data_IF_361230037877
#
_entry.id   IF_361230037877
#
_cell.length_a   1.000
_cell.length_b   1.000
_cell.length_c   1.000
_cell.angle_alpha   90.00
_cell.angle_beta   90.00
_cell.angle_gamma   90.00
#
_symmetry.space_group_name_H-M   'P 1'
#
loop_
_entity.id
_entity.type
_entity.pdbx_description
1 polymer ?
#
# COMPACT_ATOMS: atom_id res chain seq x y z
N UNK A 1 1.01 41.09 -19.20
CA UNK A 1 1.79 40.63 -20.63
C UNK A 1 3.47 41.68 -21.03
N UNK A 2 3.41 42.90 -20.20
CA UNK A 2 4.45 43.74 -20.40
C UNK A 2 5.26 43.39 -18.69
N UNK A 3 4.97 42.94 -17.83
CA UNK A 3 6.12 42.64 -16.61
C UNK A 3 7.34 41.34 -16.91
N UNK A 4 6.06 40.57 -17.45
CA UNK A 4 6.91 39.14 -18.11
C UNK A 4 8.07 39.53 -19.18
N UNK A 5 8.23 40.39 -20.31
CA UNK A 5 9.04 40.70 -21.10
C UNK A 5 9.82 41.82 -20.24
N UNK A 6 9.67 42.10 -19.14
CA UNK A 6 10.87 43.13 -18.80
C UNK A 6 11.96 42.01 -17.71
N UNK A 7 10.97 41.08 -16.82
CA UNK A 7 12.03 40.10 -16.20
C UNK A 7 12.80 39.65 -17.47
N UNK A 8 12.44 38.91 -18.43
CA UNK A 8 13.39 37.95 -19.28
C UNK A 8 14.56 38.93 -19.95
N UNK A 9 14.30 40.40 -20.05
CA UNK A 9 15.37 41.33 -20.51
C UNK A 9 16.22 41.08 -19.28
N UNK A 10 16.22 41.85 -18.02
CA UNK A 10 16.88 41.54 -17.38
C UNK A 10 18.06 40.38 -16.88
N UNK A 11 17.25 38.68 -17.16
CA UNK A 11 18.53 37.85 -16.76
C UNK A 11 19.07 37.55 -18.10
N UNK A 12 18.74 38.27 -19.52
CA UNK A 12 20.11 38.00 -20.57
C UNK A 12 20.69 38.78 -20.63
N UNK A 13 21.05 39.85 -19.82
CA UNK A 13 21.72 41.32 -19.57
C UNK A 13 22.88 40.89 -18.56
N UNK A 14 22.39 40.02 -17.75
CA UNK A 14 22.78 39.89 -16.97
C UNK A 14 24.26 38.32 -17.15
N UNK A 15 23.42 37.85 -18.30
CA UNK A 15 24.58 36.53 -18.54
C UNK A 15 25.69 37.17 -19.23
N UNK A 16 25.17 37.89 -20.33
CA UNK A 16 26.00 38.79 -20.94
C UNK A 16 26.85 39.28 -20.03
N UNK A 17 26.92 40.49 -19.25
CA UNK A 17 28.22 40.70 -18.61
C UNK A 17 28.97 39.79 -17.51
N UNK A 18 28.20 38.52 -17.31
CA UNK A 18 29.39 37.51 -16.99
C UNK A 18 30.33 36.87 -17.51
N UNK A 19 29.74 37.34 -19.10
CA UNK A 19 30.73 36.62 -20.14
C UNK A 19 32.06 37.21 -20.30
N UNK A 20 31.29 39.06 -20.27
CA UNK A 20 32.74 39.91 -20.75
C UNK A 20 33.74 39.77 -20.23
N UNK A 21 33.45 38.99 -18.88
CA UNK A 21 34.89 39.57 -17.68
C UNK A 21 35.69 38.35 -17.53
N UNK A 22 35.71 37.29 -18.62
CA UNK A 22 36.83 36.28 -18.86
C UNK A 22 38.23 36.58 -20.18
N UNK A 23 37.71 37.63 -20.21
CA UNK A 23 39.54 38.22 -21.71
C UNK A 23 40.18 39.16 -20.28
N UNK A 24 41.02 39.00 -20.41
CA UNK A 24 42.67 39.59 -20.17
C UNK A 24 43.82 38.97 -19.47
N UNK A 25 44.34 38.89 -19.77
CA UNK A 25 46.28 38.27 -19.67
C UNK A 25 46.59 36.74 -20.03
N UNK A 26 47.00 35.95 -20.32
CA UNK A 26 48.80 36.62 -20.27
C UNK A 26 49.02 35.55 -21.47
N UNK A 27 50.49 35.91 -21.82
CA UNK A 27 51.08 35.29 -23.23
C UNK A 27 51.65 33.70 -22.99
N UNK A 28 51.13 33.33 -24.75
CA UNK A 28 51.98 32.25 -25.00
C UNK A 28 53.09 31.03 -24.76
N UNK A 29 52.55 29.88 -24.96
CA UNK A 29 53.34 28.87 -24.60
C UNK A 29 52.82 27.96 -25.83
N UNK A 30 53.76 27.28 -26.53
CA UNK A 30 53.58 26.41 -28.12
C UNK A 30 52.37 25.49 -27.87
N UNK A 31 52.30 25.03 -28.98
CA UNK A 31 51.64 24.16 -29.75
C UNK A 31 51.64 22.77 -29.33
N UNK A 32 50.52 22.15 -28.75
CA UNK A 32 50.49 21.15 -29.07
C UNK A 32 49.09 20.55 -29.54
N UNK A 33 48.88 19.91 -30.67
CA UNK A 33 47.24 19.38 -31.57
C UNK A 33 46.61 18.84 -30.81
N UNK A 34 44.81 20.19 -30.51
CA UNK A 34 43.83 19.49 -29.64
C UNK A 34 43.51 18.31 -30.46
N UNK A 35 42.97 17.33 -29.96
CA UNK A 35 42.48 16.38 -30.41
C UNK A 35 40.94 16.94 -30.17
N UNK A 36 39.94 16.15 -30.98
CA UNK A 36 38.24 16.62 -31.57
C UNK A 36 37.93 16.18 -30.02
N UNK A 37 37.57 16.86 -29.43
CA UNK A 37 36.31 16.55 -28.49
C UNK A 37 35.40 16.62 -28.99
N UNK A 38 35.08 15.35 -29.00
CA UNK A 38 33.45 14.75 -29.77
C UNK A 38 32.38 15.87 -28.57
N UNK A 39 31.86 16.74 -29.39
CA UNK A 39 30.63 16.99 -28.98
C UNK A 39 29.74 16.07 -28.41
N UNK A 40 29.47 15.67 -27.19
CA UNK A 40 28.02 14.81 -27.01
C UNK A 40 26.92 14.78 -27.47
N UNK A 41 26.25 14.12 -28.36
CA UNK A 41 25.09 13.88 -29.17
C UNK A 41 24.36 14.56 -27.93
N UNK A 42 23.16 15.58 -28.14
CA UNK A 42 22.16 15.96 -27.16
C UNK A 42 21.40 15.51 -27.12
N UNK A 43 20.86 14.41 -27.76
CA UNK A 43 19.57 14.05 -28.35
C UNK A 43 19.40 12.71 -27.71
N UNK A 44 20.18 12.00 -27.22
CA UNK A 44 20.12 11.06 -26.15
C UNK A 44 20.21 11.33 -24.52
N UNK A 45 20.26 12.23 -23.91
CA UNK A 45 20.17 12.61 -22.49
C UNK A 45 19.07 11.66 -21.83
N UNK A 46 19.25 10.80 -21.29
CA UNK A 46 18.31 9.95 -20.38
C UNK A 46 18.08 10.69 -19.29
N UNK A 47 16.86 11.05 -18.84
CA UNK A 47 16.91 11.74 -17.83
C UNK A 47 17.01 10.37 -16.59
N UNK A 48 17.97 10.55 -15.78
CA UNK A 48 18.37 9.73 -14.58
C UNK A 48 17.88 10.30 -13.72
N UNK A 49 17.21 9.75 -12.67
CA UNK A 49 16.43 9.91 -11.54
C UNK A 49 17.68 10.47 -10.32
N UNK A 50 18.17 11.51 -9.74
CA UNK A 50 18.71 11.85 -8.47
C UNK A 50 19.04 10.58 -7.10
N UNK A 51 20.10 9.94 -7.56
CA UNK A 51 20.60 9.31 -6.42
C UNK A 51 20.18 10.33 -5.21
N UNK A 52 19.51 10.20 -4.17
CA UNK A 52 19.33 10.84 -2.65
C UNK A 52 18.66 10.00 -1.80
N UNK A 53 18.40 8.53 -1.63
CA UNK A 53 17.91 7.73 -0.16
C UNK A 53 19.06 7.50 -0.02
N UNK A 54 19.29 7.88 1.21
CA UNK A 54 20.28 6.60 2.26
C UNK A 54 20.01 5.84 2.94
N UNK A 55 20.76 4.65 3.58
CA UNK A 55 20.34 3.90 4.29
C UNK A 55 19.29 4.01 5.26
N UNK A 56 19.13 5.36 6.09
CA UNK A 56 18.65 5.86 7.30
C UNK A 56 17.23 5.71 6.57
N UNK A 57 17.31 6.62 5.63
CA UNK A 57 15.77 6.59 4.51
C UNK A 57 15.20 5.13 4.42
N UNK A 58 15.92 4.31 3.61
CA UNK A 58 15.54 2.99 3.45
C UNK A 58 15.24 2.09 4.25
N UNK A 59 16.03 2.26 5.59
CA UNK A 59 15.25 2.01 6.66
C UNK A 59 14.12 1.97 7.31
N UNK A 60 13.96 3.89 7.44
CA UNK A 60 12.51 4.24 7.97
C UNK A 60 11.66 4.18 6.50
N UNK A 61 11.76 3.88 5.65
CA UNK A 61 10.44 3.70 4.30
C UNK A 61 9.93 2.43 4.38
N UNK A 62 10.74 1.70 4.92
CA UNK A 62 10.36 0.34 5.21
C UNK A 62 9.28 -0.22 6.34
N UNK A 63 9.89 0.17 7.26
CA UNK A 63 9.51 0.47 8.44
C UNK A 63 8.17 1.09 8.41
N UNK A 64 8.13 2.64 7.51
CA UNK A 64 6.81 3.73 7.51
C UNK A 64 5.89 2.85 6.98
N UNK A 65 6.29 1.64 5.98
CA UNK A 65 5.24 1.46 4.92
C UNK A 65 4.71 -0.13 5.43
N UNK A 66 5.59 -0.67 6.57
CA UNK A 66 5.07 -2.15 6.35
C UNK A 66 4.26 -1.74 7.89
N UNK A 67 4.69 -0.92 8.83
CA UNK A 67 3.89 -0.29 10.09
C UNK A 67 2.91 -0.09 9.55
N UNK A 68 1.49 -0.39 9.70
CA UNK A 68 0.89 0.96 9.08
C UNK A 68 -0.52 0.60 9.65
N UNK A 69 -2.07 0.53 8.53
CA UNK A 69 -3.05 -0.51 9.24
C UNK A 69 -3.13 -1.73 9.42
N UNK A 70 -2.05 -2.51 9.55
CA UNK A 70 -2.40 -4.06 9.09
C UNK A 70 -2.05 -4.54 10.88
N UNK A 71 -1.76 -3.90 11.31
CA UNK A 71 -0.90 -4.52 12.82
C UNK A 71 -2.42 -3.93 13.92
N UNK A 72 -3.32 -3.32 13.43
CA UNK A 72 -4.27 -2.72 14.04
C UNK A 72 -5.89 -3.37 13.52
N UNK A 73 -5.28 -4.61 12.62
CA UNK A 73 -6.86 -5.49 11.53
C UNK A 73 -6.27 -6.59 12.12
N UNK A 74 -5.29 -7.22 11.63
CA UNK A 74 -4.75 -8.44 11.82
C UNK A 74 -5.18 -9.41 13.21
N UNK A 75 -4.53 -8.61 14.27
CA UNK A 75 -4.32 -9.60 15.38
C UNK A 75 -6.14 -10.58 15.23
N UNK A 76 -7.66 -9.56 15.33
CA UNK A 76 -8.38 -10.32 15.53
C UNK A 76 -8.23 -11.78 14.29
N UNK A 77 -8.17 -11.42 13.31
CA UNK A 77 -8.31 -12.37 11.93
C UNK A 77 -7.26 -13.38 12.63
N UNK A 78 -5.75 -13.00 12.89
CA UNK A 78 -4.97 -14.40 13.48
C UNK A 78 -5.78 -15.11 14.59
N UNK A 79 -6.17 -14.70 15.97
CA UNK A 79 -6.53 -15.05 16.65
C UNK A 79 -7.69 -15.77 16.36
N UNK A 80 -8.79 -15.25 15.63
CA UNK A 80 -10.31 -16.05 15.30
C UNK A 80 -9.96 -17.45 14.71
N UNK A 81 -8.43 -17.52 13.72
CA UNK A 81 -8.40 -18.90 13.30
C UNK A 81 -7.41 -19.58 13.84
N UNK A 82 -6.64 -18.99 14.84
CA UNK A 82 -5.79 -20.25 15.84
C UNK A 82 -6.39 -20.20 16.83
N UNK A 83 -7.00 -19.80 17.30
CA UNK A 83 -8.45 -19.87 19.16
C UNK A 83 -7.15 -19.43 20.37
N UNK A 84 -6.15 -19.34 20.27
CA UNK A 84 -4.77 -19.03 21.46
C UNK A 84 -4.23 -17.46 21.40
N UNK A 85 -3.85 -17.07 22.47
CA UNK A 85 -2.69 -16.24 22.35
C UNK A 85 -1.11 -16.88 22.06
N UNK A 86 -0.92 -18.08 22.57
CA UNK A 86 0.13 -18.53 22.48
C UNK A 86 0.17 -18.84 20.86
N UNK A 87 -0.03 -19.27 20.24
CA UNK A 87 -0.49 -19.71 18.87
C UNK A 87 -0.35 -18.33 18.03
N UNK A 88 -1.31 -17.54 18.44
CA UNK A 88 -1.18 -16.10 17.58
C UNK A 88 0.02 -15.44 17.66
N UNK A 89 1.04 -15.82 19.18
CA UNK A 89 2.11 -15.24 18.98
C UNK A 89 3.27 -15.76 17.96
N UNK A 90 2.94 -17.41 18.37
CA UNK A 90 4.06 -17.69 17.17
C UNK A 90 3.35 -17.31 15.72
N UNK A 91 2.54 -17.83 15.29
CA UNK A 91 2.54 -17.76 13.83
C UNK A 91 2.37 -15.92 13.37
N UNK A 92 2.41 -14.70 14.23
CA UNK A 92 3.44 -13.48 14.15
C UNK A 92 4.79 -13.89 14.12
N UNK A 93 5.53 -14.78 14.95
CA UNK A 93 6.72 -14.70 14.53
C UNK A 93 7.09 -15.52 13.46
N UNK A 94 6.71 -16.39 12.89
CA UNK A 94 6.64 -17.02 11.63
C UNK A 94 6.63 -16.07 10.84
N UNK A 95 5.28 -15.81 10.42
CA UNK A 95 4.98 -14.63 9.56
C UNK A 95 6.18 -13.54 9.43
N UNK A 96 6.80 -13.12 10.52
CA UNK A 96 8.04 -12.07 10.33
C UNK A 96 9.00 -12.84 9.55
N UNK A 97 9.40 -14.31 10.11
CA UNK A 97 10.61 -14.81 9.71
C UNK A 97 10.32 -14.78 7.85
N UNK A 98 9.34 -15.39 7.73
CA UNK A 98 9.05 -15.99 6.25
C UNK A 98 9.25 -14.29 4.92
N UNK A 99 8.45 -13.08 5.92
CA UNK A 99 8.39 -11.94 4.99
C UNK A 99 10.11 -11.55 4.88
N UNK A 100 10.95 -11.82 5.89
CA UNK A 100 12.53 -11.61 5.94
C UNK A 100 13.19 -12.51 4.78
N UNK A 101 12.72 -13.52 4.71
CA UNK A 101 13.50 -14.90 3.77
C UNK A 101 13.25 -13.99 2.78
N UNK A 102 11.10 -13.95 2.42
CA UNK A 102 11.60 -13.27 1.28
C UNK A 102 12.14 -11.99 0.89
N UNK A 103 11.84 -10.76 1.74
CA UNK A 103 12.51 -9.37 1.33
C UNK A 103 14.26 -9.84 0.98
N UNK A 104 14.92 -10.96 1.78
CA UNK A 104 16.10 -11.27 1.19
C UNK A 104 16.43 -11.52 -0.13
N UNK A 105 15.33 -12.31 -0.69
CA UNK A 105 15.40 -12.93 -2.48
C UNK A 105 15.22 -11.88 -3.40
N UNK A 106 14.40 -10.90 -2.55
CA UNK A 106 14.03 -9.36 -3.39
C UNK A 106 15.43 -8.41 -3.29
N UNK A 107 16.23 -8.22 -1.86
CA UNK A 107 17.20 -7.87 -2.29
C UNK A 107 18.34 -7.88 -2.79
N UNK A 108 18.41 -9.26 -3.36
CA UNK A 108 19.33 -10.16 -3.91
C UNK A 108 19.03 -9.17 -5.88
N UNK A 109 17.69 -9.75 -6.16
CA UNK A 109 17.40 -9.31 -7.45
C UNK A 109 16.88 -7.60 -7.37
N UNK A 110 17.16 -6.66 -6.72
CA UNK A 110 17.18 -5.10 -6.54
C UNK A 110 18.51 -5.09 -6.38
N UNK A 111 19.70 -5.88 -6.41
CA UNK A 111 21.02 -5.41 -6.26
C UNK A 111 21.73 -5.72 -7.83
N UNK A 112 20.82 -6.72 -8.68
CA UNK A 112 21.32 -7.50 -9.91
C UNK A 112 20.45 -6.86 -10.95
N UNK A 113 19.16 -6.32 -10.71
CA UNK A 113 18.78 -5.45 -11.53
C UNK A 113 17.88 -4.23 -11.01
N UNK A 114 18.81 -3.35 -11.19
CA UNK A 114 18.58 -1.49 -10.62
C UNK A 114 18.42 -0.90 -11.47
N UNK A 115 16.93 -1.34 -11.69
CA UNK A 115 15.77 -0.21 -12.46
C UNK A 115 14.99 -0.38 -12.03
N UNK A 116 14.21 0.53 -11.91
CA UNK A 116 12.95 1.14 -11.01
C UNK A 116 11.70 0.45 -11.51
N UNK A 117 10.73 -0.08 -10.72
CA UNK A 117 9.49 -0.93 -11.56
C UNK A 117 9.51 -2.37 -10.41
N UNK A 118 10.51 -2.54 -9.54
CA UNK A 118 10.44 -3.70 -8.68
C UNK A 118 9.67 -4.97 -9.30
N UNK A 119 9.07 -5.42 -9.09
CA UNK A 119 8.14 -7.04 -9.26
C UNK A 119 8.39 -7.04 -11.04
N UNK A 120 7.76 -6.21 -11.56
CA UNK A 120 7.19 -6.38 -12.88
C UNK A 120 8.98 -6.09 -13.33
N UNK A 121 9.89 -5.32 -13.31
CA UNK A 121 11.35 -5.31 -13.90
C UNK A 121 11.52 -6.65 -13.87
N UNK A 122 11.62 -6.83 -13.14
CA UNK A 122 12.30 -8.44 -12.48
C UNK A 122 11.63 -9.81 -13.49
N UNK A 123 10.53 -9.76 -13.60
CA UNK A 123 9.66 -10.16 -14.48
C UNK A 123 9.95 -10.21 -15.83
N UNK A 124 10.08 -8.84 -16.46
CA UNK A 124 9.97 -8.18 -17.68
C UNK A 124 11.59 -8.95 -18.38
N UNK A 125 12.68 -8.86 -16.88
CA UNK A 125 13.55 -9.11 -17.01
C UNK A 125 14.24 -10.65 -17.82
N UNK A 126 13.28 -11.59 -17.14
CA UNK A 126 13.49 -13.00 -16.91
C UNK A 126 12.44 -14.03 -17.97
N UNK A 127 10.93 -13.16 -17.62
CA UNK A 127 10.60 -13.57 -18.62
C UNK A 127 9.91 -13.10 -19.81
N UNK A 128 10.20 -11.95 -19.47
CA UNK A 128 9.82 -11.29 -21.20
C UNK A 128 8.04 -10.48 -21.10
N UNK A 129 7.71 -10.13 -22.34
CA UNK A 129 6.47 -8.75 -21.82
C UNK A 129 5.29 -9.21 -21.63
N UNK A 130 5.54 -10.39 -21.87
CA UNK A 130 3.57 -10.73 -21.64
C UNK A 130 3.65 -10.97 -20.08
N UNK A 131 4.78 -12.03 -19.75
CA UNK A 131 4.53 -12.29 -18.09
C UNK A 131 4.66 -10.90 -17.38
N UNK A 132 5.52 -10.05 -17.88
CA UNK A 132 5.11 -8.79 -17.31
C UNK A 132 3.59 -7.73 -17.05
N UNK A 133 3.67 -8.45 -18.24
CA UNK A 133 2.32 -6.96 -18.59
C UNK A 133 1.17 -7.78 -17.26
N UNK A 134 0.93 -9.16 -17.51
CA UNK A 134 0.27 -10.19 -16.91
C UNK A 134 0.46 -9.59 -15.14
N UNK A 135 1.56 -9.21 -14.67
CA UNK A 135 1.74 -9.06 -13.72
C UNK A 135 1.43 -7.61 -13.02
N UNK A 136 1.42 -6.81 -14.33
CA UNK A 136 1.45 -5.38 -14.02
C UNK A 136 -0.35 -4.76 -13.56
N UNK A 137 -0.86 -5.84 -14.86
CA UNK A 137 -2.45 -6.46 -14.99
C UNK A 137 -3.02 -6.50 -13.65
N UNK A 138 -2.75 -7.70 -12.98
CA UNK A 138 -3.04 -7.83 -11.67
C UNK A 138 -2.39 -6.78 -10.65
N UNK A 139 -1.66 -6.51 -10.48
CA UNK A 139 -1.16 -5.14 -9.32
C UNK A 139 -1.96 -4.18 -9.89
N UNK A 140 -2.20 -3.66 -11.02
CA UNK A 140 -2.71 -2.55 -11.15
C UNK A 140 -4.40 -2.89 -11.04
N UNK A 141 -5.02 -4.13 -11.57
CA UNK A 141 -6.43 -4.67 -11.14
C UNK A 141 -6.98 -4.61 -9.60
N UNK A 142 -5.72 -6.28 -9.11
CA UNK A 142 -6.66 -6.65 -7.51
C UNK A 142 -5.75 -6.52 -7.00
N UNK A 143 -4.40 -6.00 -6.83
CA UNK A 143 -3.56 -5.89 -5.21
C UNK A 143 -3.95 -4.58 -4.93
N UNK A 144 -3.38 -3.51 -6.00
CA UNK A 144 -3.24 -1.74 -5.56
C UNK A 144 -4.38 -1.98 -4.89
N UNK A 145 -5.68 -1.49 -5.44
CA UNK A 145 -6.92 -1.09 -5.43
C UNK A 145 -7.42 -1.84 -4.05
N UNK A 146 -7.36 -3.29 -3.90
CA UNK A 146 -7.94 -3.72 -2.80
C UNK A 146 -7.15 -3.98 -1.66
N UNK A 147 -5.91 -3.55 -1.66
CA UNK A 147 -5.10 -2.85 -0.30
C UNK A 147 -5.29 -1.73 -0.10
N UNK A 148 -5.49 -0.29 -1.32
CA UNK A 148 -5.91 0.71 -0.67
C UNK A 148 -7.46 0.98 0.27
N UNK A 149 -8.42 -0.10 -0.50
CA UNK A 149 -9.65 -0.24 0.22
C UNK A 149 -10.06 -0.40 1.45
N UNK A 150 -9.49 -2.07 1.80
CA UNK A 150 -9.04 -2.21 2.96
C UNK A 150 -8.81 -1.19 3.93
N UNK A 151 -7.56 -0.62 3.53
CA UNK A 151 -7.09 0.62 4.71
C UNK A 151 -7.79 1.75 4.68
N UNK A 152 -8.32 2.05 3.82
CA UNK A 152 -9.62 3.13 4.05
C UNK A 152 -10.70 2.44 5.02
N UNK A 153 -10.92 1.43 4.32
CA UNK A 153 -11.98 1.25 5.38
C UNK A 153 -12.04 0.74 6.89
N UNK A 154 -10.57 0.64 6.99
CA UNK A 154 -9.57 0.34 8.62
C UNK A 154 -9.62 2.32 9.43
N UNK A 155 -9.42 2.98 8.70
CA UNK A 155 -9.37 4.25 8.61
C UNK A 155 -11.22 4.55 8.84
N UNK A 156 -11.70 4.31 8.48
CA UNK A 156 -13.26 5.06 8.77
C UNK A 156 -13.84 3.97 9.68
N UNK A 157 -13.73 2.61 10.34
CA UNK A 157 -14.01 2.05 11.28
C UNK A 157 -13.56 2.85 12.57
N UNK A 158 -12.13 2.46 12.91
CA UNK A 158 -11.70 3.22 13.73
C UNK A 158 -11.89 4.62 13.99
N UNK A 159 -12.03 5.12 12.92
CA UNK A 159 -13.18 7.05 12.81
C UNK A 159 -14.03 6.61 13.86
N UNK A 160 -15.38 6.05 13.20
CA UNK A 160 -16.91 5.84 13.46
C UNK A 160 -16.84 4.82 15.19
N UNK A 161 -15.78 4.40 15.52
CA UNK A 161 -16.03 3.44 16.57
C UNK A 161 -15.73 4.01 17.50
N UNK A 162 -15.48 4.95 17.83
CA UNK A 162 -15.97 6.50 18.78
C UNK A 162 -17.74 6.70 19.32
N UNK A 163 -17.59 6.40 18.27
CA UNK A 163 -19.44 7.35 18.16
C UNK A 163 -20.22 6.13 18.26
N UNK A 164 -19.53 4.76 17.77
CA UNK A 164 -20.81 3.57 18.52
C UNK A 164 -20.05 2.67 18.98
N UNK A 165 -19.39 2.91 20.47
CA UNK A 165 -18.87 2.15 21.50
C UNK A 165 -19.26 0.57 21.55
N UNK A 166 -21.06 0.53 21.95
CA UNK A 166 -21.30 -0.54 22.28
C UNK A 166 -22.02 -1.28 21.12
N UNK A 167 -21.98 -0.43 19.78
CA UNK A 167 -22.67 -1.16 18.92
C UNK A 167 -21.74 -1.46 17.43
N UNK A 168 -21.96 -2.42 16.42
CA UNK A 168 -21.16 -2.44 15.59
C UNK A 168 -21.36 -1.03 14.57
N UNK A 169 -19.95 -0.85 13.94
CA UNK A 169 -20.13 0.60 12.93
C UNK A 169 -20.76 -0.16 11.39
N UNK A 170 -22.31 0.75 11.63
CA UNK A 170 -23.08 1.03 10.47
C UNK A 170 -21.90 0.81 8.84
N UNK A 171 -22.23 -0.55 8.20
CA UNK A 171 -21.68 -1.00 7.19
C UNK A 171 -21.49 0.39 6.05
N UNK A 172 -22.57 1.04 5.39
CA UNK A 172 -22.90 2.12 4.49
C UNK A 172 -22.11 3.48 5.45
N UNK A 173 -21.76 3.41 6.56
CA UNK A 173 -21.08 4.85 6.92
C UNK A 173 -19.68 4.31 6.77
N UNK A 174 -19.42 3.06 7.29
CA UNK A 174 -17.75 3.15 7.05
C UNK A 174 -16.82 3.27 5.73
N UNK A 175 -18.63 2.76 4.46
CA UNK A 175 -17.86 2.64 3.33
C UNK A 175 -18.38 4.00 2.61
N UNK A 176 -18.76 5.25 3.36
CA UNK A 176 -19.12 5.83 2.28
C UNK A 176 -17.55 7.10 3.47
N UNK A 177 -17.34 7.04 4.07
CA UNK A 177 -16.40 7.32 4.82
C UNK A 177 -14.61 6.85 4.31
N UNK A 178 -14.54 5.82 4.29
CA UNK A 178 -13.57 5.05 3.40
C UNK A 178 -13.50 5.96 1.97
N UNK A 179 -14.67 5.75 0.92
CA UNK A 179 -14.34 6.30 -0.25
C UNK A 179 -14.05 7.80 -0.21
N UNK A 180 -14.32 8.80 0.95
CA UNK A 180 -14.04 9.99 0.72
C UNK A 180 -12.81 10.16 1.57
N UNK A 181 -12.60 9.46 2.27
CA UNK A 181 -10.44 9.00 2.37
C UNK A 181 -10.05 8.90 1.12
N UNK A 182 -10.48 8.03 0.54
CA UNK A 182 -9.49 7.84 -1.00
C UNK A 182 -9.25 8.49 -1.88
N UNK A 183 -10.73 9.35 -1.63
CA UNK A 183 -10.61 10.93 -2.91
C UNK A 183 -10.24 11.49 -2.28
N UNK A 184 -10.26 12.20 -1.23
CA UNK A 184 -9.55 13.40 -0.45
C UNK A 184 -8.30 13.34 -0.95
N UNK A 185 -7.88 11.83 -0.57
CA UNK A 185 -6.24 11.96 -0.64
C UNK A 185 -6.22 11.60 -2.16
N UNK A 186 -6.42 11.45 -3.07
CA UNK A 186 -6.04 11.11 -4.30
C UNK A 186 -6.08 12.67 -4.67
N UNK A 187 -7.47 13.42 -4.45
CA UNK A 187 -7.27 14.80 -4.69
C UNK A 187 -6.31 15.77 -4.07
N UNK A 188 -5.64 15.59 -2.94
CA UNK A 188 -3.99 16.44 -2.31
C UNK A 188 -3.02 15.91 -3.16
N UNK A 189 -3.11 14.63 -3.63
CA UNK A 189 -2.04 14.03 -4.46
C UNK A 189 -1.96 14.57 -5.92
N UNK A 190 -3.29 14.96 -6.58
CA UNK A 190 -3.10 15.16 -7.88
C UNK A 190 -2.44 17.09 -7.41
N UNK A 191 -2.81 17.49 -6.65
CA UNK A 191 -2.47 19.10 -6.70
C UNK A 191 -0.67 19.13 -6.24
N UNK A 192 -0.17 18.29 -5.40
CA UNK A 192 0.84 18.34 -4.34
C UNK A 192 1.41 17.27 -3.80
N UNK A 193 2.54 16.46 -4.71
CA UNK A 193 3.05 15.23 -4.13
C UNK A 193 3.97 16.28 -2.93
N UNK A 194 4.62 17.22 -2.51
CA UNK A 194 5.73 17.68 -1.50
C UNK A 194 4.51 18.23 -0.58
N UNK A 195 3.09 18.36 -0.58
CA UNK A 195 2.49 18.44 0.65
C UNK A 195 1.98 17.12 1.03
N UNK A 196 1.83 16.30 -0.01
CA UNK A 196 1.39 14.92 0.43
C UNK A 196 2.74 14.37 1.16
N UNK A 197 3.61 14.36 0.80
CA UNK A 197 5.01 13.77 1.32
C UNK A 197 5.32 14.66 2.92
N UNK A 198 5.29 15.52 3.18
CA UNK A 198 5.27 16.24 4.44
C UNK A 198 4.45 15.73 5.28
N UNK A 199 3.19 15.70 4.74
CA UNK A 199 2.07 15.24 5.94
C UNK A 199 1.87 13.69 6.55
N UNK A 200 2.72 13.16 5.33
CA UNK A 200 3.15 11.78 5.72
C UNK A 200 3.95 11.33 6.60
N UNK A 201 5.07 11.96 6.84
CA UNK A 201 6.46 12.30 7.53
C UNK A 201 5.53 12.58 9.37
N UNK A 202 4.56 13.35 9.23
CA UNK A 202 4.01 13.48 10.36
C UNK A 202 2.57 12.17 11.02
N UNK A 203 2.03 11.39 10.09
CA UNK A 203 1.20 10.40 10.44
C UNK A 203 2.46 9.03 10.29
N UNK A 204 4.26 9.12 10.25
CA UNK A 204 4.86 7.97 10.29
C UNK A 204 5.05 7.96 12.09
N UNK A 205 5.09 9.55 12.29
CA UNK A 205 5.44 9.58 13.87
C UNK A 205 4.43 9.62 14.50
N UNK A 206 3.11 9.82 14.20
CA UNK A 206 2.05 9.59 14.74
C UNK A 206 1.45 7.56 15.25
N UNK A 207 1.85 7.06 14.32
CA UNK A 207 1.83 5.62 14.68
C UNK A 207 2.96 4.54 14.99
N UNK A 208 4.26 5.47 15.21
CA UNK A 208 5.02 4.72 16.31
C UNK A 208 5.29 5.15 17.51
N UNK A 209 4.22 6.60 18.06
CA UNK A 209 4.06 7.10 18.93
C UNK A 209 3.02 5.92 19.36
N UNK A 210 1.51 5.68 18.73
CA UNK A 210 0.34 4.43 19.38
C UNK A 210 1.33 3.16 19.50
N UNK A 211 1.99 2.60 18.86
CA UNK A 211 2.70 1.04 19.29
C UNK A 211 3.55 1.41 20.13
N UNK A 212 4.26 2.36 20.80
CA UNK A 212 5.21 2.75 21.87
C UNK A 212 4.01 3.11 22.96
N UNK A 213 3.19 3.78 23.07
CA UNK A 213 2.47 3.61 24.30
C UNK A 213 1.67 2.51 24.09
N UNK A 214 1.41 1.30 23.55
CA UNK A 214 0.36 0.22 23.19
C UNK A 214 1.89 -1.01 24.16
N UNK A 215 2.68 -0.69 23.97
CA UNK A 215 3.78 -1.58 23.94
C UNK A 215 4.13 -1.39 25.60
N UNK A 216 4.14 -0.36 26.07
CA UNK A 216 4.44 0.44 27.54
C UNK A 216 3.62 -0.06 28.00
N UNK A 217 2.61 0.17 28.05
CA UNK A 217 1.21 -0.44 29.02
C UNK A 217 1.15 -1.83 28.60
N UNK A 218 1.60 -2.35 28.35
CA UNK A 218 1.90 -4.21 28.49
C UNK A 218 3.08 -3.99 28.83
N UNK A 219 3.94 -4.01 28.54
CA UNK A 219 5.13 -4.39 29.75
C UNK A 219 4.74 -3.22 31.19
N UNK A 220 4.74 -2.63 31.72
CA UNK A 220 3.39 -2.43 32.73
C UNK A 220 2.56 -3.03 33.53
N UNK A 221 1.86 -3.65 32.83
CA UNK A 221 0.83 -4.59 32.83
C UNK A 221 1.65 -6.57 33.22
N UNK A 222 2.58 -6.37 32.43
CA UNK A 222 3.70 -7.50 32.65
C UNK A 222 4.33 -7.31 33.85
N UNK A 223 4.73 -5.85 34.55
CA UNK A 223 5.22 -5.84 35.28
C UNK A 223 4.15 -6.02 36.44
N UNK A 224 3.32 -5.79 36.64
CA UNK A 224 1.85 -5.86 37.96
C UNK A 224 1.41 -7.50 37.99
N UNK A 225 2.17 -8.15 36.92
CA UNK A 225 1.68 -9.58 37.10
C UNK A 225 0.57 -10.07 36.36
N UNK A 226 -0.69 -9.37 35.54
CA UNK A 226 -1.50 -9.15 35.35
C UNK A 226 -1.52 -9.72 33.70
N UNK A 227 -1.12 -11.01 33.66
CA UNK A 227 -0.90 -11.83 32.56
C UNK A 227 -1.56 -13.34 32.48
N UNK A 228 -3.08 -13.26 32.93
CA UNK A 228 -3.75 -14.49 32.71
C UNK A 228 -3.38 -15.60 31.25
N UNK A 229 -3.54 -14.39 30.25
CA UNK A 229 -3.66 -15.49 29.14
C UNK A 229 -2.31 -15.59 28.18
N UNK A 230 -0.88 -15.10 28.93
CA UNK A 230 0.38 -15.44 28.45
C UNK A 230 0.46 -16.23 29.19
N UNK A 231 0.29 -16.93 30.84
CA UNK A 231 0.69 -18.07 31.56
C UNK A 231 0.83 -19.39 30.84
N UNK A 232 1.68 -20.32 30.60
CA UNK A 232 2.20 -21.07 29.76
C UNK A 232 0.73 -21.85 29.93
N UNK A 233 -0.11 -22.16 30.61
CA UNK A 233 -0.66 -23.28 31.29
C UNK A 233 -1.86 -22.77 30.50
N UNK A 234 -2.54 -21.40 30.28
CA UNK A 234 -3.62 -20.95 29.97
C UNK A 234 -2.96 -20.35 27.97
N UNK A 235 -2.05 -19.99 27.96
CA UNK A 235 -1.52 -19.20 26.72
C UNK A 235 -1.61 -20.09 25.63
N UNK A 236 -2.08 -21.53 25.79
CA UNK A 236 -2.11 -22.95 24.54
C UNK A 236 -3.32 -23.07 24.50
N UNK A 237 -4.43 -23.26 25.47
CA UNK A 237 -6.32 -23.59 25.71
C UNK A 237 -6.70 -23.09 24.51
N UNK A 238 -7.21 -24.16 23.65
CA UNK A 238 -8.36 -23.77 22.80
C UNK A 238 -7.35 -23.13 21.29
N UNK A 239 -6.48 -23.90 21.44
CA UNK A 239 -5.37 -23.73 19.71
C UNK A 239 -6.01 -24.71 19.10
N UNK A 240 -6.18 -24.14 17.88
CA UNK A 240 -7.04 -24.51 16.86
C UNK A 240 -4.92 -25.04 15.85
N UNK A 241 -4.88 -26.40 15.52
CA UNK A 241 -3.93 -26.60 14.65
C UNK A 241 -4.21 -27.04 13.58
N UNK A 242 -5.17 -27.04 12.94
CA UNK A 242 -5.95 -27.43 11.88
C UNK A 242 -4.99 -26.61 10.59
N UNK A 243 -4.65 -27.08 9.61
CA UNK A 243 -3.76 -26.78 8.10
C UNK A 243 -4.41 -25.27 7.77
N UNK A 244 -5.69 -25.48 7.74
CA UNK A 244 -6.42 -24.92 7.14
C UNK A 244 -6.48 -23.04 8.19
N UNK A 245 -7.05 -23.70 9.68
CA UNK A 245 -6.47 -22.81 10.25
C UNK A 245 -5.29 -21.79 10.36
N UNK A 246 -4.51 -22.58 10.41
CA UNK A 246 -2.71 -21.97 10.51
C UNK A 246 -2.54 -21.44 8.85
N UNK A 247 -3.19 -21.93 7.65
CA UNK A 247 -2.79 -20.87 6.67
C UNK A 247 -3.91 -19.98 6.40
N UNK A 248 -4.78 -20.01 6.86
CA UNK A 248 -5.90 -18.17 7.07
C UNK A 248 -5.24 -17.61 7.90
N UNK A 249 -4.92 -17.68 9.37
CA UNK A 249 -3.40 -17.78 10.12
C UNK A 249 -2.37 -16.75 9.74
N UNK A 250 -1.63 -17.31 9.30
CA UNK A 250 -0.56 -16.56 7.92
C UNK A 250 -1.13 -15.71 6.97
N UNK A 251 -2.26 -15.76 6.01
CA UNK A 251 -2.31 -15.09 5.10
C UNK A 251 -2.89 -13.59 6.10
N UNK A 252 -3.33 -13.67 7.22
CA UNK A 252 -3.65 -12.72 7.99
C UNK A 252 -2.42 -12.02 8.48
N UNK A 253 -1.85 -12.81 9.12
CA UNK A 253 -0.24 -12.18 9.63
C UNK A 253 0.45 -11.75 8.38
N UNK A 254 0.47 -12.42 7.37
CA UNK A 254 1.41 -12.03 5.86
C UNK A 254 1.02 -10.58 5.36
N UNK A 255 -0.28 -10.32 5.70
CA UNK A 255 -0.63 -9.32 5.40
C UNK A 255 -0.44 -7.78 6.12
N UNK A 256 -0.12 -8.09 7.10
CA UNK A 256 0.31 -6.76 8.33
C UNK A 256 1.78 -6.92 7.75
N UNK A 257 2.94 -7.96 7.46
CA UNK A 257 4.40 -7.48 6.58
C UNK A 257 3.97 -6.97 5.27
N UNK A 258 3.32 -6.54 4.42
CA UNK A 258 3.04 -6.62 3.55
C UNK A 258 3.58 -5.01 3.09
N UNK A 259 4.30 -5.10 1.86
CA UNK A 259 5.37 -3.88 1.79
C UNK A 259 6.46 -3.82 2.08
N UNK A 260 7.36 -5.15 1.92
CA UNK A 260 9.39 -5.07 2.28
C UNK A 260 9.82 -5.16 1.31
N UNK A 261 8.73 -4.85 -0.07
CA UNK A 261 9.74 -5.25 -1.63
C UNK A 261 8.96 -3.27 -2.35
N UNK A 262 9.21 -2.55 -1.51
CA UNK A 262 8.76 -1.01 -2.12
C UNK A 262 10.31 -0.76 -2.35
N UNK A 263 11.06 -1.41 -1.22
CA UNK A 263 12.50 -0.69 -1.70
C UNK A 263 12.56 -0.66 -3.38
N UNK A 264 12.93 -2.10 -3.62
CA UNK A 264 13.13 -2.62 -4.65
C UNK A 264 11.83 -1.70 -6.14
N UNK A 265 11.38 -0.66 -5.61
CA UNK A 265 10.50 0.17 -7.18
C UNK A 265 11.61 1.39 -6.76
N UNK A 266 12.11 1.71 -5.66
CA UNK A 266 13.14 2.90 -5.84
C UNK A 266 14.44 3.07 -5.82
N UNK A 267 15.01 1.76 -7.02
CA UNK A 267 16.39 1.25 -6.32
C UNK A 267 17.55 2.17 -7.43
N UNK A 268 16.76 3.25 -8.38
CA UNK A 268 17.38 4.13 -8.94
C UNK A 268 17.57 5.33 -7.95
N UNK A 269 16.91 5.29 -6.81
CA UNK A 269 16.68 6.92 -6.13
C UNK A 269 17.71 6.81 -5.00
N UNK A 270 18.48 4.92 -4.72
CA UNK A 270 18.97 4.92 -4.04
C UNK A 270 20.42 5.19 -3.98
N UNK A 271 21.11 5.60 -2.71
CA UNK A 271 22.32 5.72 -3.07
C UNK A 271 23.59 4.41 -2.22
N UNK A 272 24.35 3.64 -3.27
CA UNK A 272 24.69 2.79 -3.22
C UNK A 272 23.98 1.61 -2.92
N UNK A 273 23.09 0.81 -3.60
CA UNK A 273 22.11 0.10 -3.62
C UNK A 273 22.83 -1.27 -3.64
N UNK A 274 23.29 -1.75 -3.89
CA UNK A 274 24.13 -2.99 -3.36
C UNK A 274 24.28 -3.32 -1.94
N UNK A 275 24.86 -2.15 -1.20
CA UNK A 275 25.11 -2.24 0.16
C UNK A 275 23.59 -2.00 0.61
N UNK A 276 22.73 -0.52 0.46
CA UNK A 276 21.93 0.00 1.34
C UNK A 276 20.55 -0.67 1.33
N UNK A 277 20.06 -1.38 0.20
CA UNK A 277 19.14 -2.23 -0.16
C UNK A 277 18.83 -3.09 1.14
N UNK A 278 19.92 -4.37 0.63
CA UNK A 278 19.89 -5.45 2.02
C UNK A 278 20.39 -5.01 3.45
N UNK A 279 21.27 -4.20 3.83
CA UNK A 279 21.41 -3.48 5.59
C UNK A 279 20.15 -3.17 5.13
N UNK A 280 18.94 -2.29 4.60
CA UNK A 280 17.87 -1.67 4.72
C UNK A 280 16.91 -2.58 5.43
N UNK A 281 16.80 -3.73 4.70
CA UNK A 281 15.87 -4.88 4.87
C UNK A 281 16.45 -5.30 6.07
N UNK A 282 17.56 -5.97 6.63
CA UNK A 282 18.43 -6.85 7.60
C UNK A 282 17.98 -5.88 8.85
N UNK A 283 17.83 -4.57 8.88
CA UNK A 283 17.74 -3.74 9.93
C UNK A 283 16.01 -3.96 9.92
N UNK A 284 15.48 -3.42 9.06
CA UNK A 284 14.32 -3.10 9.66
C UNK A 284 13.02 -4.63 9.52
N UNK A 285 13.60 -5.47 8.99
CA UNK A 285 12.45 -6.40 9.15
C UNK A 285 12.57 -7.22 10.35
N UNK A 286 13.57 -7.50 11.29
CA UNK A 286 13.37 -7.51 12.73
C UNK A 286 13.16 -7.20 13.54
N UNK A 287 13.04 -5.57 13.13
CA UNK A 287 12.34 -4.51 14.23
C UNK A 287 10.62 -4.44 13.67
N UNK A 288 10.61 -4.36 12.71
CA UNK A 288 8.90 -4.67 12.61
C UNK A 288 8.41 -6.00 13.09
N UNK A 289 9.42 -6.98 12.87
CA UNK A 289 9.12 -8.40 13.84
C UNK A 289 9.05 -8.05 15.49
N UNK A 290 9.61 -7.66 16.20
CA UNK A 290 9.50 -7.47 17.39
C UNK A 290 8.89 -6.95 17.74
N UNK A 291 8.08 -5.08 17.20
CA UNK A 291 7.40 -4.17 17.42
C UNK A 291 5.75 -4.99 17.20
N UNK A 292 5.72 -6.08 16.61
CA UNK A 292 4.60 -6.74 16.00
C UNK A 292 4.38 -7.83 17.29
N UNK A 293 5.25 -8.59 17.44
CA UNK A 293 4.79 -9.56 18.52
C UNK A 293 4.87 -8.87 19.72
N UNK A 294 5.52 -7.81 19.88
CA UNK A 294 5.20 -7.20 21.16
C UNK A 294 3.92 -6.01 21.46
N UNK A 295 3.81 -5.76 20.33
CA UNK A 295 2.40 -5.53 20.25
C UNK A 295 1.03 -6.25 20.38
N UNK A 296 1.25 -7.51 19.97
CA UNK A 296 0.55 -8.23 20.41
C UNK A 296 0.47 -9.12 21.50
N UNK A 297 1.42 -9.17 22.10
CA UNK A 297 1.86 -9.60 23.34
C UNK A 297 1.14 -8.52 24.18
N UNK A 298 1.14 -7.41 24.42
CA UNK A 298 0.35 -6.37 24.90
C UNK A 298 -1.16 -6.44 24.89
N UNK A 299 -1.13 -6.41 23.83
CA UNK A 299 -2.73 -6.73 23.61
C UNK A 299 -3.60 -8.07 24.28
N UNK A 300 -2.83 -9.46 24.64
CA UNK A 300 -3.40 -10.32 25.36
C UNK A 300 -2.98 -10.13 26.69
N UNK A 301 -2.04 -8.94 27.21
CA UNK A 301 -1.90 -8.80 28.96
C UNK A 301 -3.22 -8.73 29.36
N UNK A 302 -4.32 -7.53 28.57
CA UNK A 302 -5.46 -7.24 28.97
C UNK A 302 -6.60 -7.68 28.07
N UNK A 303 -6.66 -7.79 26.59
CA UNK A 303 -7.82 -8.75 25.97
C UNK A 303 -7.72 -9.88 26.48
N UNK A 304 -9.10 -10.63 26.96
CA UNK A 304 -9.32 -11.89 26.64
C UNK A 304 -9.53 -11.99 25.06
N UNK A 305 -9.00 -13.18 24.69
CA UNK A 305 -8.94 -13.60 23.23
C UNK A 305 -10.09 -13.82 22.69
N UNK A 306 -11.48 -14.10 23.04
CA UNK A 306 -12.92 -14.05 23.05
C UNK A 306 -13.57 -12.71 22.68
N UNK A 307 -12.69 -11.52 23.62
CA UNK A 307 -13.58 -10.30 23.32
C UNK A 307 -12.59 -9.65 22.11
N UNK A 308 -11.41 -10.23 21.97
CA UNK A 308 -10.48 -9.95 20.55
C UNK A 308 -11.01 -9.85 19.24
N UNK A 309 -11.68 -11.40 19.17
CA UNK A 309 -12.02 -11.32 18.08
C UNK A 309 -13.37 -11.12 17.83
N UNK A 310 -13.92 -10.92 18.66
CA UNK A 310 -15.48 -9.44 18.58
C UNK A 310 -15.17 -8.36 18.63
N UNK A 311 -14.45 -7.78 18.36
CA UNK A 311 -14.00 -6.40 18.35
C UNK A 311 -13.09 -6.07 16.92
N UNK A 312 -14.22 -4.96 16.74
CA UNK A 312 -13.77 -4.36 15.27
C UNK A 312 -12.57 -3.31 14.96
N UNK A 313 -12.21 -3.00 16.54
CA UNK A 313 -11.06 -2.43 16.86
C UNK A 313 -10.70 -2.52 18.02
N UNK A 314 -9.55 -3.22 17.89
CA UNK A 314 -8.58 -4.03 19.36
C UNK A 314 -7.98 -2.91 19.65
N UNK A 315 -7.18 -2.28 19.54
CA UNK A 315 -6.93 -0.96 19.70
C UNK A 315 -7.38 0.08 20.68
N UNK A 316 -8.54 0.42 19.89
CA UNK A 316 -9.61 1.02 21.19
C UNK A 316 -9.76 0.68 22.39
N UNK A 317 -10.30 -0.78 21.98
CA UNK A 317 -10.75 -1.64 23.86
C UNK A 317 -9.84 -1.32 24.42
N UNK A 318 -8.41 -1.80 23.98
CA UNK A 318 -7.24 -1.54 24.82
C UNK A 318 -7.09 -0.25 25.12
N UNK A 319 -7.02 0.76 24.59
CA UNK A 319 -7.09 2.15 24.48
C UNK A 319 -8.12 2.57 26.08
N UNK A 320 -9.20 2.00 25.80
CA UNK A 320 -10.46 2.44 26.58
C UNK A 320 -10.33 1.68 27.95
N UNK A 321 -9.71 0.73 28.23
CA UNK A 321 -8.87 -0.30 29.34
C UNK A 321 -7.60 0.74 30.57
N UNK A 322 -7.08 0.79 29.64
CA UNK A 322 -5.64 1.92 30.11
C UNK A 322 -5.88 3.39 30.38
N UNK A 323 -6.46 4.09 29.29
CA UNK A 323 -6.13 5.49 29.11
C UNK A 323 -7.94 5.85 29.54
N UNK A 324 -8.29 5.54 30.04
CA UNK A 324 -9.83 5.98 30.40
C UNK A 324 -10.55 7.57 29.46
N UNK A 325 -10.34 8.40 30.22
CA UNK A 325 -10.42 10.03 29.47
C UNK A 325 -9.61 9.61 28.32
N UNK A 326 -8.76 9.53 28.36
CA UNK A 326 -7.34 9.65 26.95
C UNK A 326 -8.30 8.60 25.78
N UNK A 327 -8.69 8.34 26.08
CA UNK A 327 -9.06 6.93 24.95
C UNK A 327 -9.41 7.37 23.53
N UNK A 328 -9.43 8.42 23.83
CA UNK A 328 -9.54 8.86 22.40
C UNK A 328 -8.54 9.61 21.49
N UNK A 329 -7.35 9.18 22.03
CA UNK A 329 -5.89 9.37 21.30
C UNK A 329 -5.89 8.01 20.64
N UNK A 330 -6.20 6.95 21.25
CA UNK A 330 -6.03 5.79 19.70
C UNK A 330 -6.46 5.57 18.79
N UNK A 331 -8.11 5.92 18.90
CA UNK A 331 -8.77 6.43 17.42
C UNK A 331 -7.55 7.33 16.48
N UNK A 332 -7.70 8.77 16.93
CA UNK A 332 -7.12 9.30 16.33
C UNK A 332 -5.55 8.97 15.43
N UNK A 333 -4.56 8.68 16.95
CA UNK A 333 -3.30 8.22 15.92
C UNK A 333 -3.51 6.83 15.15
N UNK A 334 -4.19 6.07 15.32
CA UNK A 334 -4.81 4.70 14.37
C UNK A 334 -5.54 5.37 13.31
N UNK A 335 -6.13 6.15 13.12
CA UNK A 335 -6.58 6.83 12.06
C UNK A 335 -5.81 7.88 11.02
N UNK A 336 -4.96 8.31 11.61
CA UNK A 336 -3.72 8.90 10.67
C UNK A 336 -2.82 7.84 10.48
N UNK A 337 -2.33 7.04 10.88
CA UNK A 337 -1.26 5.70 10.87
C UNK A 337 -2.31 5.35 9.07
N UNK A 338 -3.66 5.00 9.41
CA UNK A 338 -4.33 4.33 8.18
C UNK A 338 -4.70 5.54 7.10
N UNK A 339 -4.29 6.43 7.39
CA UNK A 339 -4.60 7.82 6.40
C UNK A 339 -3.13 7.85 5.38
N UNK A 340 -2.09 7.76 6.25
CA UNK A 340 -0.67 7.51 5.92
C UNK A 340 -0.69 6.62 5.01
N UNK A 341 -1.05 5.23 5.14
CA UNK A 341 -0.68 4.26 4.27
C UNK A 341 -1.33 4.18 3.37
N UNK A 342 -2.58 4.66 3.27
CA UNK A 342 -2.99 4.99 2.30
C UNK A 342 -2.42 5.82 1.20
N UNK A 343 -2.33 7.11 1.75
CA UNK A 343 -1.13 8.07 1.22
C UNK A 343 0.27 7.45 0.43
N UNK A 344 0.97 6.86 1.23
CA UNK A 344 1.81 6.08 0.40
C UNK A 344 1.81 5.30 -0.44
N UNK A 345 0.67 4.25 -0.21
CA UNK A 345 0.05 3.14 -1.57
C UNK A 345 0.04 4.38 -2.92
N UNK A 346 -0.88 5.46 -2.48
CA UNK A 346 -1.02 6.13 -3.74
C UNK A 346 0.21 6.53 -4.45
N UNK A 347 1.15 6.80 -3.66
CA UNK A 347 2.69 7.58 -4.52
C UNK A 347 3.33 6.40 -5.09
N UNK A 348 3.10 5.10 -4.35
CA UNK A 348 4.10 3.85 -5.45
C UNK A 348 2.88 3.33 -6.90
N UNK A 349 1.70 3.19 -6.50
CA UNK A 349 0.78 2.94 -7.68
C UNK A 349 0.78 4.10 -8.88
N UNK A 350 1.55 4.94 -8.51
CA UNK A 350 1.59 5.65 -9.34
C UNK A 350 2.71 5.62 -10.96
N UNK A 351 3.79 5.43 -9.48
CA UNK A 351 5.04 5.10 -10.47
C UNK A 351 5.21 3.84 -11.11
N UNK A 352 4.34 3.04 -10.26
CA UNK A 352 4.26 1.39 -11.34
C UNK A 352 3.59 1.79 -12.35
N UNK A 353 2.69 2.72 -12.85
CA UNK A 353 1.54 2.66 -13.43
C UNK A 353 2.81 3.45 -15.00
N UNK A 354 3.25 4.85 -14.17
CA UNK A 354 4.10 5.26 -15.25
C UNK A 354 5.65 4.18 -15.60
N UNK A 355 6.04 3.76 -15.24
CA UNK A 355 6.71 2.55 -15.66
C UNK A 355 5.77 1.62 -16.34
N UNK A 356 4.94 0.80 -16.41
CA UNK A 356 4.30 0.51 -17.16
C UNK A 356 3.92 0.82 -18.82
N UNK A 357 3.51 2.46 -18.91
CA UNK A 357 3.52 2.91 -19.61
C UNK A 357 4.63 3.38 -20.40
N UNK A 358 5.72 3.92 -20.30
CA UNK A 358 7.40 3.70 -20.64
C UNK A 358 7.57 2.44 -21.24
N UNK A 359 7.57 1.29 -20.82
CA UNK A 359 7.78 0.16 -22.05
C UNK A 359 6.81 -0.19 -22.87
N UNK A 360 5.75 0.87 -22.98
CA UNK A 360 4.24 0.58 -23.91
C UNK A 360 3.14 -0.17 -23.70
N UNK A 361 3.11 -0.80 -22.51
CA UNK A 361 2.39 -2.27 -22.13
C UNK A 361 0.79 -1.21 -21.56
N UNK A 362 1.33 -0.36 -21.45
CA UNK A 362 -0.30 0.76 -20.84
C UNK A 362 -0.43 1.95 -21.76
N UNK A 363 -1.88 2.26 -21.79
CA UNK A 363 -1.81 3.61 -22.60
C UNK A 363 -0.96 4.36 -22.21
N UNK A 364 -0.55 5.69 -23.53
CA UNK A 364 0.28 6.42 -23.02
C UNK A 364 0.03 7.66 -22.25
N UNK A 365 -1.00 7.84 -22.07
CA UNK A 365 -2.46 8.49 -20.94
C UNK A 365 -1.89 8.46 -19.67
N UNK A 366 -1.83 7.33 -19.47
CA UNK A 366 -1.58 6.81 -17.81
C UNK A 366 0.08 7.33 -17.71
N UNK A 367 0.98 7.02 -18.57
CA UNK A 367 2.40 8.00 -18.11
C UNK A 367 2.63 9.40 -18.49
N UNK A 368 1.22 10.47 -18.66
CA UNK A 368 1.90 11.64 -18.81
C UNK A 368 1.98 12.04 -17.29
N UNK A 369 2.47 13.31 -17.23
CA UNK A 369 2.87 14.24 -15.85
C UNK A 369 2.05 15.59 -16.59
N UNK A 370 1.65 16.30 -15.00
CA UNK A 370 1.20 17.65 -15.08
C UNK A 370 2.27 18.55 -14.94
N UNK A 371 2.04 19.66 -16.42
CA UNK A 371 3.08 20.38 -16.54
C UNK A 371 3.72 21.29 -15.15
N UNK A 372 2.50 22.04 -14.32
CA UNK A 372 2.91 22.84 -13.94
C UNK A 372 2.68 22.42 -12.90
N UNK A 373 2.34 20.94 -11.93
CA UNK A 373 2.20 20.44 -10.56
C UNK A 373 3.11 19.34 -11.01
N UNK A 374 3.97 18.72 -12.07
CA UNK A 374 4.88 18.12 -11.88
C UNK A 374 4.17 16.24 -10.94
N UNK A 375 2.65 16.13 -11.05
CA UNK A 375 2.18 15.13 -10.38
C UNK A 375 1.35 14.22 -11.62
N UNK A 376 1.81 13.18 -11.50
CA UNK A 376 1.27 12.17 -12.41
C UNK A 376 -0.72 11.75 -12.33
N UNK A 377 -1.10 13.18 -12.79
CA UNK A 377 -2.55 12.92 -12.46
C UNK A 377 -3.66 11.90 -13.05
N UNK A 378 -3.61 11.52 -14.51
CA UNK A 378 -4.35 10.36 -15.12
C UNK A 378 -4.04 8.86 -14.25
N UNK A 379 -2.97 8.70 -13.77
CA UNK A 379 -2.40 7.80 -13.57
C UNK A 379 -3.02 7.67 -11.88
N UNK A 380 -3.17 8.58 -10.74
CA UNK A 380 -3.88 8.47 -10.00
C UNK A 380 -5.42 8.64 -9.81
N UNK A 381 -5.99 9.41 -11.00
CA UNK A 381 -7.13 9.15 -11.10
C UNK A 381 -7.81 7.70 -11.69
N UNK A 382 -6.91 7.63 -12.78
CA UNK A 382 -6.95 6.08 -12.87
C UNK A 382 -7.32 4.91 -11.63
N UNK A 383 -6.40 4.76 -11.00
CA UNK A 383 -6.36 4.08 -9.37
C UNK A 383 -7.41 4.55 -8.99
N UNK A 384 -8.56 5.72 -8.75
CA UNK A 384 -10.02 5.70 -8.08
C UNK A 384 -10.77 5.44 -8.80
N UNK A 385 -11.26 6.00 -10.15
CA UNK A 385 -12.09 6.74 -10.93
C UNK A 385 -12.61 5.25 -11.90
N UNK A 386 -11.55 4.56 -11.95
CA UNK A 386 -12.31 3.14 -12.34
C UNK A 386 -12.03 1.87 -11.77
N UNK A 387 -10.70 1.89 -10.62
CA UNK A 387 -10.56 0.49 -10.52
C UNK A 387 -11.04 0.27 -9.38
N UNK A 388 -11.61 0.99 -8.37
CA UNK A 388 -12.52 0.75 -7.40
C UNK A 388 -13.75 -0.25 -7.46
N UNK A 389 -14.95 0.44 -8.37
CA UNK A 389 -15.46 0.26 -8.76
C UNK A 389 -15.51 -1.13 -9.57
N UNK A 390 -14.41 -1.33 -10.60
CA UNK A 390 -14.31 -2.82 -11.62
C UNK A 390 -13.65 -3.50 -10.76
N UNK A 391 -13.09 -3.32 -9.49
CA UNK A 391 -12.53 -4.45 -8.95
C UNK A 391 -13.96 -4.99 -7.80
N UNK A 392 -14.64 -3.83 -7.03
CA UNK A 392 -15.80 -4.31 -6.54
C UNK A 392 -16.33 -5.48 -7.55
N UNK A 393 -17.09 -4.89 -8.98
CA UNK A 393 -17.86 -5.88 -9.88
C UNK A 393 -16.54 -6.80 -10.18
N UNK A 394 -15.23 -7.27 -10.02
CA UNK A 394 -14.60 -8.24 -10.68
C UNK A 394 -14.61 -9.15 -9.54
N UNK A 395 -14.10 -8.45 -8.14
CA UNK A 395 -14.43 -9.25 -7.02
C UNK A 395 -16.00 -9.80 -6.40
N UNK A 396 -16.74 -9.40 -6.80
CA UNK A 396 -17.94 -9.75 -6.88
C UNK A 396 -18.06 -10.82 -7.66
N UNK A 397 -17.94 -10.32 -9.27
CA UNK A 397 -17.85 -11.58 -9.89
C UNK A 397 -17.20 -13.02 -9.77
N UNK A 398 -15.48 -13.13 -9.28
CA UNK A 398 -15.04 -13.59 -8.53
C UNK A 398 -15.84 -14.52 -7.27
N UNK A 399 -16.59 -13.62 -6.44
CA UNK A 399 -17.25 -14.35 -5.22
C UNK A 399 -18.33 -15.35 -5.83
N UNK A 400 -18.59 -15.04 -6.88
CA UNK A 400 -20.05 -15.52 -7.60
C UNK A 400 -19.67 -16.95 -8.12
N UNK A 401 -18.09 -16.91 -8.66
CA UNK A 401 -17.87 -17.93 -9.23
C UNK A 401 -16.85 -19.12 -8.21
N UNK A 402 -16.36 -18.43 -7.23
CA UNK A 402 -15.89 -19.20 -6.03
C UNK A 402 -17.60 -19.65 -5.32
N UNK A 403 -18.66 -18.98 -5.11
CA UNK A 403 -19.63 -19.99 -4.55
C UNK A 403 -20.01 -20.63 -5.59
N UNK A 404 -19.97 -20.62 -7.14
CA UNK A 404 -20.61 -22.17 -7.71
C UNK A 404 -19.54 -22.83 -7.88
N UNK A 405 -18.42 -22.59 -6.95
CA UNK A 405 -17.22 -23.67 -7.09
C UNK A 405 -17.75 -24.62 -5.25
N UNK A 406 -18.16 -23.56 -4.81
CA UNK A 406 -18.18 -24.19 -3.19
C UNK A 406 -19.72 -24.37 -3.00
N UNK A 407 -20.35 -23.72 -3.06
CA UNK A 407 -22.30 -24.55 -3.11
C UNK A 407 -23.29 -24.40 -4.60
N UNK A 408 -22.46 -25.62 -5.71
CA UNK A 408 -23.11 -25.37 -6.93
C UNK A 408 -24.56 -25.45 -7.00
N UNK A 409 -25.00 -26.56 -6.39
CA UNK A 409 -26.55 -26.90 -6.09
C UNK A 409 -27.17 -25.36 -6.33
N UNK A 410 -27.19 -24.72 -4.90
CA UNK A 410 -28.08 -23.25 -4.72
C UNK A 410 -27.78 -22.56 -5.68
N UNK A 411 -26.75 -21.98 -6.11
CA UNK A 411 -26.88 -21.65 -7.76
C UNK A 411 -26.90 -22.06 -8.55
N UNK A 412 -27.46 -22.94 -8.84
CA UNK A 412 -28.02 -24.10 -9.81
C UNK A 412 -29.40 -23.71 -9.58
N UNK A 413 -30.04 -23.52 -8.74
CA UNK A 413 -31.82 -23.54 -7.79
C UNK A 413 -31.73 -21.73 -8.46
N UNK A 414 -30.98 -21.21 -8.21
CA UNK A 414 -30.68 -19.51 -8.19
C UNK A 414 -31.33 -19.26 -9.58
N UNK A 415 -30.32 -19.68 -10.41
CA UNK A 415 -30.31 -19.47 -11.64
C UNK A 415 -30.87 -20.13 -12.83
N UNK A 416 -32.08 -21.46 -12.49
CA UNK A 416 -33.13 -22.04 -13.02
C UNK A 416 -34.30 -21.22 -12.51
N UNK A 417 -34.27 -20.47 -11.18
CA UNK A 417 -35.63 -19.96 -11.17
C UNK A 417 -35.51 -17.94 -11.65
N UNK A 418 -34.78 -17.77 -12.36
CA UNK A 418 -34.15 -16.77 -13.11
C UNK A 418 -34.37 -17.27 -14.51
N UNK A 419 -34.07 -18.21 -14.91
CA UNK A 419 -34.45 -18.59 -16.23
C UNK A 419 -35.86 -19.14 -16.26
N UNK A 420 -36.69 -19.05 -15.51
CA UNK A 420 -38.56 -19.55 -15.99
C UNK A 420 -38.68 -17.66 -15.86
N UNK A 421 -38.14 -17.01 -15.78
CA UNK A 421 -38.40 -15.09 -16.07
C UNK A 421 -38.65 -15.14 -17.71
N UNK A 422 -37.71 -15.92 -18.11
CA UNK A 422 -37.54 -15.54 -19.38
C UNK A 422 -38.45 -16.01 -20.71
N UNK A 423 -39.43 -17.32 -20.30
CA UNK A 423 -40.35 -17.57 -20.95
C UNK A 423 -41.71 -16.70 -21.05
N UNK A 424 -41.94 -16.10 -19.58
CA UNK A 424 -42.66 -14.96 -19.44
C UNK A 424 -42.59 -13.90 -19.98
N UNK A 425 -41.43 -13.03 -20.31
CA UNK A 425 -40.83 -11.86 -20.80
C UNK A 425 -41.04 -12.41 -22.30
N UNK A 426 -40.87 -13.55 -22.86
CA UNK A 426 -40.79 -14.19 -24.49
C UNK A 426 -42.34 -13.65 -24.73
N UNK A 427 -43.56 -14.37 -23.64
CA UNK A 427 -44.65 -14.45 -24.11
C UNK A 427 -45.34 -13.17 -24.37
N UNK A 428 -44.63 -12.31 -23.09
CA UNK A 428 -45.01 -10.89 -23.03
C UNK A 428 -44.83 -9.88 -24.36
N UNK A 429 -43.75 -10.16 -24.67
CA UNK A 429 -43.18 -9.72 -25.87
C UNK A 429 -43.74 -9.98 -27.03
N UNK A 430 -44.15 -11.00 -27.06
CA UNK A 430 -44.83 -11.84 -28.65
C UNK A 430 -46.13 -11.03 -28.37
N UNK A 431 -46.60 -11.18 -27.75
CA UNK A 431 -48.32 -10.36 -27.19
C UNK A 431 -47.88 -8.67 -27.83
N UNK A 432 -46.90 -7.63 -27.90
CA UNK A 432 -46.46 -6.80 -28.19
C UNK A 432 -46.54 -6.10 -29.42
N UNK A 433 -45.03 -7.15 -30.02
CA UNK A 433 -44.91 -7.16 -31.62
C UNK A 433 -45.01 -8.41 -32.75
N UNK A 434 -46.07 -8.69 -33.18
CA UNK A 434 -46.28 -10.64 -33.53
C UNK A 434 -45.24 -10.25 -34.96
N UNK A 435 -44.80 -9.26 -35.47
CA UNK A 435 -44.41 -9.13 -36.76
C UNK A 435 -42.75 -9.20 -37.65
N UNK A 436 -41.80 -9.10 -35.97
CA UNK A 436 -40.68 -9.05 -35.87
C UNK A 436 -39.70 -10.45 -35.39
N UNK A 437 -40.98 -11.31 -35.26
CA UNK A 437 -40.58 -13.00 -34.62
C UNK A 437 -40.48 -13.51 -35.65
N UNK A 438 -41.49 -13.13 -36.69
CA UNK A 438 -41.51 -14.39 -37.91
C UNK A 438 -40.09 -14.19 -38.88
N UNK A 439 -38.72 -13.31 -38.51
CA UNK A 439 -37.76 -12.88 -39.27
C UNK A 439 -36.20 -13.63 -38.48
N UNK A 440 -36.64 -14.18 -37.36
CA UNK A 440 -35.62 -15.16 -36.59
C UNK A 440 -36.00 -16.46 -36.72
N UNK A 441 -37.49 -16.82 -36.46
CA UNK A 441 -37.39 -18.33 -36.62
C UNK A 441 -37.13 -18.59 -38.30
#
# INVERSE_FOLDING_TARGET
>A
MAALKSRSRESVNKVEEEQEKIEVSDPIKEREHPKEEEVPDSSKAKIELKRSITLFNGVGMIIGTIIGSGIFITPTGVVKEVGSAGLSLVVWAVCGVVSTMGALCYAELGTTITKSGGDYTYILEVYGELAAFLKLWIEMLIIRPSSQYVVSLVFATYLLKPLYPSCSVPESAAKLIACLCLTSLTFVNCISVKAATKVQDIFTASKLIALTIIIVFGFIQIGRGDIAYLHPDVAFQGSEFGVDNIVLALYSGLFAFGGWNYLNYVTEEMINPEKNLPLSIIISMPIVTVVYVLTNMAYFTTIPPHVMVNSEAVAVVFGEYHLGFMSWLIPVFVGLSCFGAVNGSLFTSARLFYAGAREGQLPAALGLVHTDLFTPVPSLIFTICVLVPVTFILGCVFMILVSFWAAPFECLIGSAIILTGVPFYLLGYKWKKPHIVRKIL
#
